data_IF_349246744196
#
_entry.id   IF_349246744196
#
_cell.length_a   1.000
_cell.length_b   1.000
_cell.length_c   1.000
_cell.angle_alpha   90.00
_cell.angle_beta   90.00
_cell.angle_gamma   90.00
#
_symmetry.space_group_name_H-M   'P 1'
#
loop_
_entity.id
_entity.type
_entity.pdbx_description
1 polymer ?
#
# COMPACT_ATOMS: atom_id res chain seq x y z
N UNK A 1 -21.87 -4.29 -5.00
CA UNK A 1 -22.01 -2.83 -4.94
C UNK A 1 -20.52 -2.13 -5.03
N UNK A 2 -20.63 -0.80 -5.62
CA UNK A 2 -19.20 0.32 -4.99
C UNK A 2 -19.01 -0.05 -3.67
N UNK A 3 -20.07 0.49 -2.59
CA UNK A 3 -19.49 0.67 -1.24
C UNK A 3 -19.04 -1.55 -0.89
N UNK A 4 -19.26 -1.86 -0.81
CA UNK A 4 -18.67 -3.38 -0.85
C UNK A 4 -16.93 -3.66 -1.33
N UNK A 5 -17.02 -2.92 -2.62
CA UNK A 5 -15.62 -2.60 -2.77
C UNK A 5 -14.87 -1.41 -1.83
N UNK A 6 -15.68 -0.46 -2.03
CA UNK A 6 -14.67 0.86 -0.31
C UNK A 6 -14.70 -0.09 -0.02
N UNK A 7 -15.40 -0.88 1.36
CA UNK A 7 -15.33 -1.24 2.60
C UNK A 7 -14.04 -2.07 2.04
N UNK A 8 -14.16 -3.25 1.88
CA UNK A 8 -13.44 -3.78 1.42
C UNK A 8 -12.13 -3.85 1.08
N UNK A 9 -11.91 -3.16 0.55
CA UNK A 9 -10.56 -2.25 -0.10
C UNK A 9 -9.55 -1.06 0.81
N UNK A 10 -10.80 -0.69 1.77
CA UNK A 10 -10.31 0.48 1.93
C UNK A 10 -10.11 0.11 3.65
N UNK A 11 -10.88 -1.07 4.35
CA UNK A 11 -10.46 -2.05 5.35
C UNK A 11 -9.43 -2.38 5.47
N UNK A 12 -8.98 -3.13 4.45
CA UNK A 12 -7.29 -3.87 4.42
C UNK A 12 -6.61 -2.96 4.60
N UNK A 13 -6.71 -2.10 3.97
CA UNK A 13 -5.61 -0.73 3.55
C UNK A 13 -5.50 -0.57 4.86
N UNK A 14 -6.64 0.48 5.61
CA UNK A 14 -6.19 0.58 7.21
C UNK A 14 -5.32 -0.34 7.84
N UNK A 15 -6.09 -2.08 7.92
CA UNK A 15 -5.44 -2.84 8.85
C UNK A 15 -4.06 -2.90 8.60
N UNK A 16 -3.21 -2.70 7.23
CA UNK A 16 -2.23 -2.58 6.62
C UNK A 16 -1.51 -1.91 7.69
N UNK A 17 -2.07 -0.80 7.16
CA UNK A 17 -1.26 0.19 7.15
C UNK A 17 -0.71 0.29 8.77
N UNK A 18 -2.19 0.07 9.65
CA UNK A 18 -2.15 -0.09 11.21
C UNK A 18 -0.38 -0.75 11.50
N UNK A 19 -0.62 -2.10 10.82
CA UNK A 19 0.17 -2.90 11.22
C UNK A 19 1.52 -2.57 10.54
N UNK A 20 1.58 -1.91 9.67
CA UNK A 20 3.17 -1.59 9.44
C UNK A 20 3.38 -0.16 10.29
N UNK A 21 2.54 0.94 10.35
CA UNK A 21 2.50 1.97 11.75
C UNK A 21 3.83 1.55 12.97
N UNK A 22 2.82 -0.39 13.38
CA UNK A 22 3.24 -0.12 14.08
C UNK A 22 4.52 -1.44 14.63
N UNK A 23 4.99 -1.78 13.80
CA UNK A 23 5.71 -2.49 12.89
C UNK A 23 7.12 -1.13 12.94
N UNK A 24 7.02 -0.68 12.40
CA UNK A 24 7.92 0.94 12.26
C UNK A 24 7.96 1.64 13.58
N UNK A 25 6.84 1.54 14.09
CA UNK A 25 7.22 2.18 15.97
C UNK A 25 8.03 1.69 16.63
N UNK A 26 8.03 -0.13 16.87
CA UNK A 26 9.19 -0.73 17.45
C UNK A 26 10.57 -0.69 16.74
N UNK A 27 10.84 -0.61 15.53
CA UNK A 27 11.90 -0.19 14.90
C UNK A 27 12.29 1.16 15.23
N UNK A 28 11.96 2.06 15.24
CA UNK A 28 12.10 3.52 15.39
C UNK A 28 12.18 3.39 17.29
N UNK A 29 11.54 2.61 17.97
CA UNK A 29 11.96 2.84 19.10
C UNK A 29 13.40 2.00 19.49
N UNK A 30 13.43 0.97 19.03
CA UNK A 30 14.57 -0.03 19.10
C UNK A 30 15.88 1.28 18.48
N UNK A 31 15.86 1.36 17.24
CA UNK A 31 17.50 2.55 16.73
C UNK A 31 17.45 3.67 17.43
N UNK A 32 16.31 4.14 18.84
CA UNK A 32 15.95 5.53 18.52
C UNK A 32 16.76 6.49 17.77
N UNK A 33 15.50 6.39 16.73
CA UNK A 33 15.57 6.91 15.44
C UNK A 33 15.48 9.00 15.63
N UNK A 34 16.01 9.70 15.13
CA UNK A 34 15.48 11.00 14.94
C UNK A 34 13.99 10.99 14.67
N UNK A 35 13.82 11.80 15.33
CA UNK A 35 12.35 12.15 14.71
C UNK A 35 11.41 10.99 15.00
N UNK A 36 11.17 10.27 15.43
CA UNK A 36 10.52 8.70 15.67
C UNK A 36 8.84 9.19 15.44
N UNK A 37 8.18 10.37 16.60
CA UNK A 37 7.27 10.83 16.19
C UNK A 37 6.37 11.30 14.72
N UNK A 38 7.41 11.72 14.38
CA UNK A 38 7.14 12.13 12.42
C UNK A 38 7.19 11.55 11.39
N UNK A 39 8.13 10.28 12.15
CA UNK A 39 8.18 8.85 11.25
C UNK A 39 6.90 8.10 11.24
N UNK A 40 6.27 8.09 12.22
CA UNK A 40 5.28 7.17 12.85
C UNK A 40 4.21 7.35 12.33
N UNK A 41 3.78 8.66 12.44
CA UNK A 41 2.71 9.19 11.98
C UNK A 41 2.66 9.42 10.12
N UNK A 42 3.81 9.53 9.60
CA UNK A 42 3.97 9.94 8.14
C UNK A 42 3.57 8.49 7.59
N UNK A 43 4.09 7.09 8.30
CA UNK A 43 4.27 6.21 7.85
C UNK A 43 2.25 5.38 7.85
N UNK A 44 1.73 5.74 9.03
CA UNK A 44 0.75 5.95 9.00
C UNK A 44 -0.19 6.25 8.16
N UNK A 45 -0.26 7.68 7.61
CA UNK A 45 -0.74 8.80 6.61
C UNK A 45 -0.55 7.93 5.12
N UNK A 46 1.02 8.01 5.29
CA UNK A 46 1.41 7.17 3.57
C UNK A 46 0.70 5.68 3.75
N UNK A 47 0.77 5.50 4.73
CA UNK A 47 0.54 3.86 4.37
C UNK A 47 -0.96 3.46 3.98
N UNK A 48 -1.85 4.98 3.68
CA UNK A 48 -2.87 4.51 3.35
C UNK A 48 -2.83 5.06 1.52
N UNK A 49 -1.62 5.44 1.46
CA UNK A 49 -1.71 5.32 -0.28
C UNK A 49 -1.33 4.39 -0.63
N UNK A 50 -2.20 3.34 -1.46
CA UNK A 50 -1.19 2.09 -1.98
C UNK A 50 -0.14 2.58 -3.11
N UNK A 51 1.03 1.71 -3.06
CA UNK A 51 2.43 1.77 -3.44
C UNK A 51 3.12 2.82 -3.52
N UNK A 52 2.48 3.87 -3.46
CA UNK A 52 3.32 5.63 -3.59
C UNK A 52 3.58 5.63 -2.13
N UNK A 53 2.64 5.60 -1.05
CA UNK A 53 3.17 5.96 0.21
C UNK A 53 4.08 5.26 0.84
N UNK A 54 4.03 3.44 0.77
CA UNK A 54 5.56 2.98 1.00
C UNK A 54 6.44 3.37 0.17
N UNK A 55 6.56 3.37 -0.74
CA UNK A 55 8.02 4.25 -1.65
C UNK A 55 8.22 5.68 -0.76
N UNK A 56 7.59 6.72 -0.83
CA UNK A 56 7.58 7.93 -0.35
C UNK A 56 8.08 7.79 1.40
N UNK A 57 7.54 7.02 2.45
CA UNK A 57 7.65 6.57 3.94
C UNK A 57 9.34 6.07 4.04
N UNK A 58 9.06 5.15 3.20
CA UNK A 58 10.53 4.53 2.78
C UNK A 58 11.67 5.08 3.02
N UNK A 59 11.64 6.54 1.57
CA UNK A 59 12.75 6.98 1.34
C UNK A 59 12.68 7.90 2.35
N UNK A 60 11.55 8.17 3.40
CA UNK A 60 11.77 9.24 4.04
C UNK A 60 12.58 8.98 5.54
N UNK A 61 12.46 7.29 5.97
CA UNK A 61 12.87 6.62 6.68
C UNK A 61 14.21 6.26 6.76
N UNK A 62 15.10 6.03 5.08
CA UNK A 62 15.89 5.78 5.03
C UNK A 62 16.87 6.99 5.14
N UNK A 63 16.26 8.35 4.23
CA UNK A 63 16.97 9.69 4.91
C UNK A 63 17.29 10.10 6.05
N UNK A 64 16.36 9.79 6.89
CA UNK A 64 16.19 10.25 8.57
C UNK A 64 17.69 9.51 9.10
N UNK A 65 17.44 7.94 8.78
CA UNK A 65 18.51 6.89 9.33
C UNK A 65 19.79 7.06 8.90
N UNK A 66 19.96 7.68 7.62
CA UNK A 66 21.63 8.36 7.09
C UNK A 66 22.12 9.24 7.07
N UNK A 67 21.11 10.07 7.85
CA UNK A 67 21.61 11.29 8.69
C UNK A 67 21.85 10.95 10.21
N UNK A 68 21.42 10.12 10.58
CA UNK A 68 22.34 9.55 12.07
C UNK A 68 23.31 8.73 12.44
N UNK A 69 23.23 7.74 11.02
CA UNK A 69 24.45 7.12 11.27
C UNK A 69 24.05 6.17 9.74
N UNK A 70 25.37 6.10 9.11
CA UNK A 70 24.97 4.85 7.77
C UNK A 70 25.19 3.71 8.70
N UNK A 71 24.84 2.90 9.16
CA UNK A 71 25.17 1.69 10.32
C UNK A 71 23.51 1.49 10.83
N UNK A 72 22.63 2.99 10.82
CA UNK A 72 20.78 2.87 11.15
C UNK A 72 20.56 2.95 9.56
N UNK A 73 21.21 3.33 8.79
CA UNK A 73 20.21 3.52 7.73
C UNK A 73 20.45 1.95 7.00
N UNK A 74 21.50 1.31 6.74
CA UNK A 74 21.60 -0.16 6.92
C UNK A 74 20.76 -0.78 7.21
N UNK A 75 20.67 -0.96 8.56
CA UNK A 75 19.17 -1.04 9.76
C UNK A 75 18.19 -0.91 8.87
N UNK A 76 17.80 0.43 8.73
CA UNK A 76 16.79 0.54 8.27
C UNK A 76 16.08 -0.15 6.71
N UNK A 77 17.14 -0.04 6.12
CA UNK A 77 16.97 -0.40 4.79
C UNK A 77 16.77 -2.01 4.57
N UNK A 78 17.52 -2.65 5.95
CA UNK A 78 17.14 -4.83 5.77
C UNK A 78 15.63 -4.35 6.43
N UNK A 79 15.66 -3.70 7.37
CA UNK A 79 13.41 -3.41 8.13
C UNK A 79 12.66 -3.24 7.00
N UNK A 80 13.18 -2.55 6.26
CA UNK A 80 11.94 -1.74 5.20
C UNK A 80 11.84 -3.04 3.95
N UNK A 81 12.89 -3.83 3.49
CA UNK A 81 12.86 -4.80 2.91
C UNK A 81 12.27 -5.90 3.19
N UNK A 82 11.92 -6.17 4.87
CA UNK A 82 11.16 -7.59 5.54
C UNK A 82 9.89 -6.83 5.53
N UNK A 83 9.77 -5.53 5.90
CA UNK A 83 8.70 -4.40 6.12
C UNK A 83 7.71 -5.06 4.77
N UNK A 84 8.12 -4.65 3.60
CA UNK A 84 7.48 -4.54 2.44
C UNK A 84 7.38 -5.65 2.04
N UNK A 85 8.39 -6.79 2.31
CA UNK A 85 7.90 -7.89 2.02
C UNK A 85 6.65 -9.05 3.16
N UNK A 86 6.67 -8.53 4.08
CA UNK A 86 5.62 -9.25 5.24
C UNK A 86 4.17 -8.02 4.50
N UNK A 87 4.11 -6.99 4.04
CA UNK A 87 3.03 -6.24 3.11
C UNK A 87 2.80 -7.10 1.87
N UNK A 88 3.35 -7.50 1.13
CA UNK A 88 3.05 -7.98 0.15
C UNK A 88 2.30 -9.43 0.61
N UNK A 89 3.18 -10.21 1.62
CA UNK A 89 2.12 -11.33 2.24
C UNK A 89 0.97 -11.20 3.26
N UNK A 90 0.85 -9.73 3.80
CA UNK A 90 -0.26 -9.25 4.19
C UNK A 90 -1.80 -8.67 3.40
N UNK A 91 -1.08 -8.54 1.67
CA UNK A 91 -2.00 -8.19 1.03
C UNK A 91 -2.56 -9.36 0.42
N UNK A 92 -1.81 -10.59 0.16
CA UNK A 92 -2.15 -11.65 -0.15
C UNK A 92 -3.21 -12.00 1.07
N UNK A 93 -3.00 -12.14 2.21
CA UNK A 93 -3.72 -12.78 2.84
C UNK A 93 -5.10 -12.09 3.37
N UNK A 94 -4.90 -11.15 3.01
CA UNK A 94 -6.18 -10.03 4.02
C UNK A 94 -6.94 -9.73 2.33
N UNK A 95 -6.24 -9.52 1.32
CA UNK A 95 -7.28 -9.22 0.37
C UNK A 95 -7.47 -10.30 -0.41
N UNK A 96 -6.47 -11.52 -0.50
CA UNK A 96 -6.48 -12.20 -1.36
C UNK A 96 -6.23 -12.65 -2.69
N UNK A 97 -6.17 -13.58 -3.15
CA UNK A 97 -5.27 -14.30 -4.75
C UNK A 97 -6.75 -13.68 -5.81
N UNK A 98 -8.00 -13.13 -5.21
CA UNK A 98 -8.88 -13.04 -6.45
C UNK A 98 -9.07 -11.25 -6.58
N UNK A 99 -7.78 -11.01 -5.88
CA UNK A 99 -7.82 -9.26 -6.27
C UNK A 99 -6.14 -8.89 -7.00
N UNK A 100 -5.28 -9.78 -7.35
CA UNK A 100 -4.57 -9.73 -7.97
C UNK A 100 -4.58 -8.55 -9.18
N UNK A 101 -4.73 -7.86 -9.37
CA UNK A 101 -4.44 -6.64 -10.26
C UNK A 101 -2.77 -6.61 -10.55
N UNK A 102 -1.99 -6.53 -11.87
CA UNK A 102 -0.95 -6.31 -12.32
C UNK A 102 -0.80 -4.87 -11.64
N UNK A 103 0.97 -4.52 -11.13
CA UNK A 103 1.16 -3.36 -10.59
C UNK A 103 0.79 -2.20 -11.51
N UNK A 104 1.31 -2.16 -12.65
CA UNK A 104 1.04 -1.32 -13.89
C UNK A 104 -0.36 -0.68 -14.27
N UNK A 105 -1.43 -1.47 -13.62
CA UNK A 105 -2.55 -1.22 -14.04
C UNK A 105 -2.97 -0.54 -12.71
N UNK A 106 -2.74 -1.05 -11.19
CA UNK A 106 -2.46 -0.26 -10.26
C UNK A 106 -1.92 1.23 -10.27
N UNK A 107 -0.83 1.12 -10.99
CA UNK A 107 0.26 2.62 -11.23
C UNK A 107 -0.79 3.46 -11.56
N UNK A 108 -1.31 2.94 -13.30
CA UNK A 108 -1.78 4.09 -13.95
C UNK A 108 -3.16 4.06 -13.16
N UNK A 109 -4.24 3.57 -12.14
CA UNK A 109 -5.15 4.08 -12.17
C UNK A 109 -4.98 5.29 -10.84
N UNK A 110 -3.87 4.78 -10.10
CA UNK A 110 -3.54 5.76 -9.41
C UNK A 110 -2.28 7.07 -10.25
N UNK A 111 -2.07 7.24 -10.78
CA UNK A 111 -1.79 8.10 -11.89
C UNK A 111 -3.18 8.95 -11.88
N UNK A 112 -3.81 8.40 -13.05
CA UNK A 112 -5.10 9.32 -12.74
C UNK A 112 -6.04 9.64 -11.73
N UNK A 113 -6.05 8.70 -10.83
CA UNK A 113 -6.55 9.38 -9.70
C UNK A 113 -6.17 10.38 -9.01
N UNK A 114 -4.47 10.64 -9.36
CA UNK A 114 -3.87 11.95 -8.95
C UNK A 114 -4.27 12.80 -9.62
N UNK A 115 -4.27 12.82 -11.43
CA UNK A 115 -4.70 13.73 -11.74
C UNK A 115 -6.25 14.46 -11.87
N UNK A 116 -7.18 13.21 -11.53
CA UNK A 116 -8.54 14.31 -11.52
C UNK A 116 -8.74 14.72 -9.91
N UNK A 117 -8.44 14.09 -8.80
CA UNK A 117 -8.84 14.53 -7.21
C UNK A 117 -7.21 14.67 -6.40
N UNK A 118 -6.15 14.43 -6.90
CA UNK A 118 -5.40 14.54 -6.10
C UNK A 118 -5.04 13.45 -4.81
N UNK A 119 -4.97 13.46 -3.97
CA UNK A 119 -4.75 12.39 -3.16
C UNK A 119 -5.62 11.85 -2.48
N UNK A 120 -7.22 12.40 -2.40
CA UNK A 120 -8.50 11.39 -2.43
C UNK A 120 -8.36 10.35 -3.56
N UNK A 121 -7.92 10.69 -5.24
CA UNK A 121 -8.03 10.26 -6.26
C UNK A 121 -7.30 8.92 -6.19
N UNK A 122 -6.13 9.25 -5.53
CA UNK A 122 -4.68 8.01 -5.82
C UNK A 122 -5.29 6.77 -4.33
N UNK A 123 -6.14 7.11 -3.28
CA UNK A 123 -6.47 6.36 -2.32
C UNK A 123 -7.99 5.48 -3.05
N UNK A 124 -8.67 6.19 -3.50
CA UNK A 124 -9.88 5.63 -4.27
C UNK A 124 -9.32 4.97 -5.81
N UNK A 125 -7.96 4.72 -6.21
CA UNK A 125 -7.82 3.79 -7.02
C UNK A 125 -8.23 2.82 -7.33
N UNK A 126 -7.45 2.05 -6.04
CA UNK A 126 -8.02 0.61 -5.56
C UNK A 126 -9.22 -0.03 -6.02
N UNK A 127 -9.77 1.08 -4.98
CA UNK A 127 -11.36 0.32 -5.05
C UNK A 127 -12.43 0.60 -6.68
N UNK A 128 -11.93 1.34 -7.29
CA UNK A 128 -12.36 1.89 -8.71
C UNK A 128 -11.76 0.62 -9.55
N UNK A 129 -10.82 0.70 -8.90
CA UNK A 129 -10.04 -1.04 -10.06
C UNK A 129 -10.41 -2.01 -9.83
N UNK A 130 -11.13 -2.25 -8.50
CA UNK A 130 -11.37 -3.65 -7.87
C UNK A 130 -12.60 -3.67 -8.25
N UNK A 131 -13.61 -2.59 -8.11
CA UNK A 131 -15.16 -2.25 -7.86
C UNK A 131 -15.64 -2.34 -9.52
N UNK A 132 -14.61 -2.68 -10.95
CA UNK A 132 -14.50 -2.68 -12.57
C UNK A 132 -13.96 -3.96 -13.02
N UNK A 133 -13.26 -4.83 -12.08
CA UNK A 133 -12.73 -6.22 -12.26
C UNK A 133 -14.23 -6.92 -12.14
N UNK A 134 -14.70 -6.76 -10.39
CA UNK A 134 -16.14 -7.26 -10.45
C UNK A 134 -16.90 -7.45 -10.82
N UNK A 135 -17.26 -6.03 -11.28
CA UNK A 135 -18.76 -5.89 -12.43
C UNK A 135 -18.15 -6.72 -13.76
N UNK A 136 -16.78 -6.30 -14.55
CA UNK A 136 -16.53 -7.11 -15.81
C UNK A 136 -16.37 -8.63 -15.68
N UNK A 137 -16.60 -8.79 -14.47
CA UNK A 137 -16.68 -10.92 -14.12
C UNK A 137 -17.84 -11.64 -14.32
N UNK A 138 -18.93 -9.97 -13.80
CA UNK A 138 -20.26 -10.68 -13.98
C UNK A 138 -21.08 -10.30 -15.68
N UNK A 139 -20.04 -10.03 -16.70
CA UNK A 139 -20.22 -9.95 -17.96
C UNK A 139 -20.68 -11.23 -18.67
N UNK A 140 -21.18 -12.04 -19.42
CA UNK A 140 -21.03 -12.91 -20.20
C UNK A 140 -19.76 -12.71 -21.04
N UNK A 141 -18.95 -14.00 -21.29
CA UNK A 141 -18.13 -13.61 -21.90
C UNK A 141 -18.08 -13.14 -23.59
N UNK A 142 -17.43 -12.14 -24.19
CA UNK A 142 -17.56 -11.76 -25.50
C UNK A 142 -17.73 -12.88 -26.21
N UNK A 143 -19.05 -13.66 -26.78
CA UNK A 143 -19.27 -14.66 -28.04
C UNK A 143 -18.53 -15.76 -27.88
N UNK A 144 -18.59 -17.07 -27.02
CA UNK A 144 -18.77 -18.41 -28.25
C UNK A 144 -17.32 -19.09 -27.16
N UNK A 145 -16.27 -18.55 -26.56
CA UNK A 145 -15.30 -19.58 -26.35
C UNK A 145 -15.78 -20.48 -24.90
N UNK A 146 -16.05 -21.51 -25.13
CA UNK A 146 -16.15 -22.51 -23.85
C UNK A 146 -14.83 -22.37 -22.66
N UNK A 147 -15.11 -22.08 -21.53
CA UNK A 147 -14.47 -22.29 -20.03
C UNK A 147 -13.69 -23.43 -20.90
N UNK A 148 -12.37 -23.58 -21.00
CA UNK A 148 -11.28 -24.85 -20.88
C UNK A 148 -10.78 -24.68 -19.58
#
# INVERSE_FOLDING_TARGET
SFYESFETVMGAQMMISAINTVLTTIFVLVVSLKYATLVIGLTFLCGLLPIVGNLVSNSIIVGIAFTSSPRVAIAALVFLVVLHKLEYFLNSKIIGDRIKNPVWLTLLALIIGERFMGIPGMILAPVVLHYIKVETSRLPPPDGVPAM
#
